data_IF_647803083804
#
_entry.id   IF_647803083804
#
_cell.length_a   1.000
_cell.length_b   1.000
_cell.length_c   1.000
_cell.angle_alpha   90.00
_cell.angle_beta   90.00
_cell.angle_gamma   90.00
#
_symmetry.space_group_name_H-M   'P 1'
#
loop_
_entity.id
_entity.type
_entity.pdbx_description
1 polymer ?
#
# COMPACT_ATOMS: atom_id res chain seq x y z
N UNK A 1 13.32 19.34 -14.79
CA UNK A 1 12.42 18.01 -14.41
C UNK A 1 11.25 18.81 -15.05
N UNK A 2 10.49 18.77 -15.68
CA UNK A 2 9.24 19.39 -15.75
C UNK A 2 7.88 18.69 -14.80
N UNK A 3 7.45 19.94 -14.01
CA UNK A 3 6.22 18.80 -12.72
C UNK A 3 5.07 19.24 -13.48
N UNK A 4 4.21 18.06 -13.78
CA UNK A 4 2.83 17.43 -14.49
C UNK A 4 2.28 17.34 -13.40
N UNK A 5 0.82 17.30 -13.10
CA UNK A 5 -0.22 16.50 -12.40
C UNK A 5 -1.51 16.17 -13.16
N UNK A 6 -1.22 14.99 -12.78
CA UNK A 6 -2.91 14.49 -13.07
C UNK A 6 -3.76 13.88 -12.43
N UNK A 7 -4.72 13.73 -12.59
CA UNK A 7 -5.68 13.17 -11.65
C UNK A 7 -5.68 11.56 -11.40
N UNK A 8 -5.90 11.43 -9.90
CA UNK A 8 -5.71 10.22 -10.15
C UNK A 8 -6.96 9.50 -10.70
N UNK A 9 -6.71 8.09 -11.06
CA UNK A 9 -7.42 7.28 -12.47
C UNK A 9 -7.88 7.80 -13.91
N UNK A 10 -7.37 9.04 -14.05
CA UNK A 10 -6.91 9.57 -15.30
C UNK A 10 -6.25 8.72 -16.08
N UNK A 11 -6.35 7.63 -16.87
CA UNK A 11 -5.02 6.96 -17.46
C UNK A 11 -5.19 7.78 -18.82
N UNK A 12 -6.34 8.12 -19.76
CA UNK A 12 -6.73 9.17 -21.29
C UNK A 12 -5.54 10.28 -20.55
N UNK A 13 -5.87 11.04 -19.57
CA UNK A 13 -4.81 12.35 -19.71
C UNK A 13 -3.49 11.92 -19.51
N UNK A 14 -2.93 11.16 -18.12
CA UNK A 14 -2.10 10.54 -18.81
C UNK A 14 -1.07 10.15 -19.98
N UNK A 15 -1.91 9.67 -20.91
CA UNK A 15 -1.73 9.19 -22.14
C UNK A 15 -1.38 10.24 -22.73
N UNK A 16 -2.49 11.19 -23.39
CA UNK A 16 -2.18 12.74 -23.67
C UNK A 16 -1.33 13.24 -23.65
N UNK A 17 -0.64 13.52 -22.06
CA UNK A 17 0.73 13.68 -22.02
C UNK A 17 1.92 13.27 -22.20
N UNK A 18 2.29 12.19 -22.13
CA UNK A 18 2.66 11.20 -22.59
C UNK A 18 3.03 11.40 -24.08
N UNK A 19 1.90 11.41 -24.86
CA UNK A 19 1.81 11.62 -26.43
C UNK A 19 2.58 13.35 -27.08
N UNK A 20 2.69 14.29 -25.94
CA UNK A 20 2.95 15.98 -26.04
C UNK A 20 4.17 15.61 -26.09
N UNK A 21 4.41 14.94 -24.81
CA UNK A 21 6.00 14.92 -24.28
C UNK A 21 6.60 14.30 -25.05
N UNK A 22 6.14 12.99 -25.77
CA UNK A 22 6.84 12.33 -27.28
C UNK A 22 6.90 13.10 -28.26
N UNK A 23 6.20 14.20 -28.98
CA UNK A 23 6.26 14.76 -29.77
C UNK A 23 7.33 15.84 -29.53
N UNK A 24 7.05 16.16 -28.23
CA UNK A 24 8.14 17.46 -28.02
C UNK A 24 9.95 16.99 -27.75
N UNK A 25 10.13 15.47 -27.61
CA UNK A 25 11.13 15.09 -27.81
C UNK A 25 11.88 14.17 -28.91
N UNK A 26 10.76 14.02 -29.63
CA UNK A 26 10.82 13.42 -31.39
C UNK A 26 11.32 14.58 -32.33
N UNK A 27 10.96 16.03 -31.84
CA UNK A 27 11.10 17.23 -32.63
C UNK A 27 12.55 17.67 -32.30
N UNK A 28 13.33 17.38 -31.40
CA UNK A 28 14.89 17.64 -30.40
C UNK A 28 15.28 16.49 -31.20
N UNK A 29 15.23 15.11 -30.94
CA UNK A 29 15.86 14.07 -30.89
C UNK A 29 15.65 12.86 -32.34
N UNK A 30 15.22 13.26 -32.69
CA UNK A 30 14.27 12.26 -33.80
C UNK A 30 13.93 10.76 -33.29
N UNK A 31 14.62 10.42 -32.20
CA UNK A 31 14.38 9.13 -31.75
C UNK A 31 13.87 9.28 -30.13
N UNK A 32 12.75 8.53 -29.61
CA UNK A 32 12.31 8.86 -28.41
C UNK A 32 12.00 7.19 -27.80
N UNK A 33 12.44 7.16 -26.56
CA UNK A 33 12.15 5.68 -25.97
C UNK A 33 11.33 7.12 -24.35
N UNK A 34 10.36 5.80 -24.37
CA UNK A 34 9.87 6.41 -22.46
C UNK A 34 9.75 5.63 -22.03
N UNK A 35 10.53 5.61 -20.70
CA UNK A 35 10.07 4.76 -19.93
C UNK A 35 10.03 5.66 -18.45
N UNK A 36 9.16 4.88 -18.02
CA UNK A 36 8.35 5.45 -16.44
C UNK A 36 9.11 4.20 -15.46
N UNK A 37 8.78 5.46 -14.07
CA UNK A 37 9.51 4.60 -12.66
C UNK A 37 7.92 5.24 -11.64
N UNK A 38 7.76 4.04 -11.01
CA UNK A 38 7.47 4.69 -9.92
C UNK A 38 7.63 3.98 -8.43
N UNK A 39 7.39 4.45 -7.47
CA UNK A 39 7.15 3.63 -6.23
C UNK A 39 6.42 2.60 -5.68
N UNK A 40 6.30 1.20 -5.47
CA UNK A 40 5.41 0.62 -4.68
C UNK A 40 4.94 1.45 -4.14
N UNK A 41 3.58 1.48 -4.03
CA UNK A 41 2.59 2.25 -3.10
C UNK A 41 1.19 2.23 -2.91
N UNK A 42 0.33 3.55 -2.43
CA UNK A 42 -1.00 3.06 -2.02
C UNK A 42 -1.88 2.40 -3.80
N UNK A 43 -1.43 3.03 -4.70
CA UNK A 43 -1.86 2.89 -5.66
C UNK A 43 -1.37 1.41 -6.61
N UNK A 44 -0.72 0.46 -5.37
CA UNK A 44 -0.69 -0.96 -5.68
C UNK A 44 0.04 -1.02 -7.31
N UNK A 45 -0.43 -1.97 -8.12
CA UNK A 45 0.39 -2.39 -9.13
C UNK A 45 -0.32 -1.67 -10.40
N UNK A 46 -1.30 -1.12 -10.25
CA UNK A 46 -2.53 -0.85 -11.71
C UNK A 46 -2.29 -0.05 -12.63
N UNK A 47 -1.05 1.10 -12.15
CA UNK A 47 -0.67 2.04 -13.12
C UNK A 47 0.36 1.19 -14.13
N UNK A 48 1.47 0.53 -13.61
CA UNK A 48 2.45 0.17 -13.87
C UNK A 48 1.38 -1.19 -15.17
N UNK A 49 0.66 -1.83 -14.96
CA UNK A 49 -0.04 -2.90 -15.42
C UNK A 49 -0.85 -2.03 -17.43
N UNK A 50 -1.35 -1.01 -16.66
CA UNK A 50 -2.03 0.05 -17.77
C UNK A 50 -1.12 0.52 -18.76
N UNK A 51 0.03 0.95 -18.27
CA UNK A 51 1.35 0.92 -19.18
C UNK A 51 1.86 0.63 -19.83
N UNK A 52 1.98 -0.99 -19.24
CA UNK A 52 2.27 -1.97 -20.24
C UNK A 52 1.93 -2.26 -21.05
N UNK A 53 0.26 -2.31 -20.71
CA UNK A 53 -1.32 -2.83 -21.76
C UNK A 53 -0.68 -1.59 -23.12
N UNK A 54 -0.56 -0.14 -22.97
CA UNK A 54 -0.26 0.78 -23.98
C UNK A 54 0.95 0.44 -24.13
N UNK A 55 1.75 -0.56 -23.84
CA UNK A 55 3.19 -0.61 -24.78
C UNK A 55 4.09 0.17 -24.01
N UNK A 56 4.20 0.53 -23.00
CA UNK A 56 5.18 1.72 -22.38
C UNK A 56 6.16 1.05 -21.62
N UNK A 57 7.32 1.04 -21.45
CA UNK A 57 8.05 0.54 -19.93
C UNK A 57 7.68 1.26 -19.21
N UNK A 58 7.31 0.24 -18.12
CA UNK A 58 7.54 0.49 -16.67
C UNK A 58 8.09 -0.12 -15.93
N UNK A 59 8.51 0.11 -14.95
CA UNK A 59 9.20 -0.25 -13.84
C UNK A 59 8.70 0.57 -11.87
N UNK A 60 8.53 -0.33 -11.42
CA UNK A 60 8.44 -0.14 -10.06
C UNK A 60 9.45 -0.38 -8.84
N UNK A 61 9.84 0.38 -8.25
CA UNK A 61 10.53 0.34 -7.23
C UNK A 61 10.25 0.48 -5.90
N UNK A 62 10.87 -0.41 -4.79
CA UNK A 62 10.78 -0.72 -3.62
C UNK A 62 10.88 0.42 -3.01
N UNK A 63 10.71 1.55 -2.33
CA UNK A 63 10.55 2.13 -2.07
C UNK A 63 11.38 2.16 -0.51
N UNK A 64 11.58 0.96 0.34
CA UNK A 64 12.75 0.86 0.87
C UNK A 64 14.10 0.37 0.83
N UNK A 65 14.03 0.07 -0.85
CA UNK A 65 15.78 -0.54 -1.11
C UNK A 65 16.58 1.11 -1.58
N UNK A 66 15.40 1.90 -1.28
CA UNK A 66 16.38 3.68 -2.28
C UNK A 66 17.39 4.06 -1.19
N UNK A 67 18.40 3.78 -1.43
CA UNK A 67 19.52 4.86 -0.61
C UNK A 67 19.23 6.40 0.00
N UNK A 68 18.12 6.54 0.65
CA UNK A 68 18.21 8.17 1.03
C UNK A 68 19.07 8.64 2.27
N UNK A 69 19.75 9.88 1.81
CA UNK A 69 20.67 9.94 2.93
C UNK A 69 19.62 10.42 4.27
N UNK A 70 20.36 10.40 5.17
CA UNK A 70 19.91 10.52 6.70
C UNK A 70 20.17 11.72 7.31
N UNK A 71 20.85 12.42 6.51
CA UNK A 71 21.39 13.85 6.99
C UNK A 71 20.67 14.62 7.36
N UNK A 72 20.24 15.17 7.91
CA UNK A 72 18.70 16.19 8.17
C UNK A 72 17.37 15.81 7.49
N UNK A 73 16.38 15.60 7.86
CA UNK A 73 15.01 15.29 7.35
C UNK A 73 15.16 16.61 6.16
N UNK A 74 15.01 16.73 5.30
CA UNK A 74 14.71 17.63 4.31
C UNK A 74 13.20 17.35 4.10
N UNK A 75 12.83 18.82 3.72
CA UNK A 75 11.37 18.83 3.02
C UNK A 75 11.00 17.95 2.59
N UNK A 76 10.16 16.67 2.73
CA UNK A 76 9.54 16.01 1.66
C UNK A 76 9.10 17.15 0.09
N UNK A 77 10.09 16.77 -0.37
CA UNK A 77 9.68 17.77 -2.34
C UNK A 77 9.14 16.28 -3.37
N UNK A 78 7.96 16.21 -3.63
CA UNK A 78 8.09 15.84 -5.11
C UNK A 78 9.03 15.90 -6.10
N UNK A 79 9.94 16.59 -6.26
CA UNK A 79 10.72 16.86 -7.16
C UNK A 79 12.20 16.26 -6.95
N UNK A 80 12.53 15.89 -5.37
CA UNK A 80 13.71 15.36 -4.87
C UNK A 80 13.71 13.56 -5.25
N UNK A 81 12.42 13.40 -4.68
CA UNK A 81 11.81 12.14 -4.32
C UNK A 81 11.84 11.98 -6.44
N UNK A 82 11.25 12.33 -7.37
CA UNK A 82 11.37 12.32 -8.46
C UNK A 82 12.59 12.02 -9.11
N UNK A 83 13.67 12.81 -9.00
CA UNK A 83 14.67 12.87 -9.28
C UNK A 83 15.57 11.78 -8.49
N UNK A 84 15.25 11.23 -7.35
CA UNK A 84 15.86 10.00 -7.33
C UNK A 84 15.62 8.60 -7.86
N UNK A 85 14.01 9.01 -7.88
CA UNK A 85 13.65 7.36 -8.72
C UNK A 85 14.00 7.69 -10.44
N UNK A 86 14.48 8.56 -11.10
CA UNK A 86 15.17 8.61 -12.45
C UNK A 86 16.67 8.43 -11.93
N UNK A 87 17.43 8.72 -11.70
CA UNK A 87 18.58 8.30 -10.76
C UNK A 87 18.83 6.78 -10.71
N UNK A 88 17.54 6.20 -9.82
CA UNK A 88 17.63 4.31 -10.08
C UNK A 88 17.25 3.83 -11.14
N UNK A 89 16.59 4.31 -11.69
CA UNK A 89 16.37 3.66 -13.12
C UNK A 89 17.55 4.09 -13.83
N UNK A 90 17.90 5.37 -13.69
CA UNK A 90 19.52 5.22 -14.91
C UNK A 90 20.37 3.84 -14.36
N UNK A 91 20.64 4.03 -13.27
CA UNK A 91 21.55 3.08 -12.76
C UNK A 91 21.37 1.44 -12.94
N UNK A 92 19.87 1.29 -12.66
CA UNK A 92 19.43 -0.12 -13.02
C UNK A 92 19.38 -0.39 -14.71
N UNK A 93 19.02 0.60 -15.50
CA UNK A 93 19.68 0.66 -17.02
C UNK A 93 21.36 0.27 -17.55
N UNK A 94 21.41 0.97 -16.60
CA UNK A 94 23.31 0.38 -16.82
C UNK A 94 23.65 -1.15 -16.62
N UNK A 95 22.97 -1.73 -15.63
CA UNK A 95 23.07 -2.81 -15.18
C UNK A 95 23.91 -2.76 -13.91
N UNK A 96 23.51 -1.73 -13.26
CA UNK A 96 23.80 -2.01 -11.72
C UNK A 96 22.50 -2.53 -10.67
N UNK A 97 22.21 -3.36 -10.49
CA UNK A 97 20.61 -4.00 -10.58
C UNK A 97 20.98 -3.89 -8.40
N UNK A 98 22.17 -3.77 -8.02
CA UNK A 98 22.58 -3.36 -5.91
C UNK A 98 21.72 -1.71 -5.93
N UNK A 99 21.59 -1.23 -7.12
CA UNK A 99 21.35 0.33 -6.56
C UNK A 99 19.46 0.69 -6.20
N UNK A 100 19.05 -0.27 -6.40
CA UNK A 100 18.03 -0.16 -5.95
C UNK A 100 16.53 -1.78 -6.11
N UNK A 101 15.86 -1.80 -5.21
CA UNK A 101 15.11 -3.73 -5.57
C UNK A 101 14.16 -2.49 -6.91
N UNK A 102 14.10 -3.07 -8.26
CA UNK A 102 12.66 -3.49 -8.83
C UNK A 102 12.14 -4.41 -8.65
N UNK A 103 10.74 -3.65 -8.45
CA UNK A 103 10.09 -4.99 -7.72
C UNK A 103 9.13 -5.49 -9.38
N UNK A 104 9.30 -6.64 -9.31
CA UNK A 104 7.95 -6.99 -10.56
C UNK A 104 6.99 -7.58 -9.99
N UNK A 105 5.89 -6.58 -10.52
CA UNK A 105 4.45 -6.92 -10.25
C UNK A 105 3.97 -7.85 -10.54
N UNK A 106 3.46 -8.53 -9.45
CA UNK A 106 2.07 -9.74 -8.91
C UNK A 106 0.89 -9.59 -10.06
N UNK A 107 0.37 -10.75 -10.80
CA UNK A 107 -0.69 -10.48 -11.66
C UNK A 107 -1.71 -10.44 -10.47
N UNK A 108 -3.25 -9.84 -11.07
CA UNK A 108 -3.91 -9.48 -10.56
C UNK A 108 -4.63 -10.67 -9.49
N UNK A 109 -4.88 -11.58 -9.99
CA UNK A 109 -4.80 -12.91 -9.38
C UNK A 109 -3.93 -13.53 -8.38
N UNK A 110 -2.43 -12.97 -8.40
CA UNK A 110 -1.80 -13.47 -6.97
C UNK A 110 -1.68 -12.14 -6.35
N UNK A 111 -2.15 -10.60 -6.69
CA UNK A 111 -2.91 -9.17 -5.78
C UNK A 111 -3.65 -10.11 -4.89
N UNK A 112 -5.11 -10.47 -5.61
CA UNK A 112 -6.06 -11.03 -4.66
C UNK A 112 -6.13 -12.13 -4.12
N UNK A 113 -5.30 -12.88 -4.28
CA UNK A 113 -4.70 -14.07 -3.43
C UNK A 113 -4.54 -13.51 -1.93
N UNK A 114 -3.42 -12.55 -2.06
CA UNK A 114 -2.70 -12.25 -1.11
C UNK A 114 -3.58 -11.39 -0.40
N UNK A 115 -4.60 -10.39 -0.88
CA UNK A 115 -5.66 -9.51 -0.21
C UNK A 115 -6.61 -10.29 0.77
N UNK A 116 -6.89 -11.63 0.50
CA UNK A 116 -8.13 -12.09 1.32
C UNK A 116 -6.87 -12.66 2.55
N UNK A 117 -5.79 -13.05 2.51
CA UNK A 117 -4.98 -13.27 3.71
C UNK A 117 -4.85 -12.25 4.70
N UNK A 118 -4.65 -10.72 4.07
CA UNK A 118 -4.37 -9.66 4.76
C UNK A 118 -5.43 -9.52 5.20
N UNK A 119 -6.86 -9.37 4.72
CA UNK A 119 -8.35 -8.43 4.70
C UNK A 119 -8.81 -9.58 6.24
N UNK A 120 -8.39 -10.98 6.05
CA UNK A 120 -8.39 -11.74 6.97
C UNK A 120 -7.99 -11.39 8.51
N UNK A 121 -6.64 -11.33 8.52
CA UNK A 121 -5.76 -10.82 9.33
C UNK A 121 -5.99 -9.26 10.34
N UNK A 122 -6.45 -8.33 9.53
CA UNK A 122 -7.16 -7.29 9.64
C UNK A 122 -8.53 -7.15 10.48
N UNK A 123 -9.44 -8.16 10.19
CA UNK A 123 -10.96 -8.14 10.71
C UNK A 123 -10.56 -9.51 11.57
N UNK A 124 -9.61 -10.12 11.78
CA UNK A 124 -9.22 -11.04 13.38
C UNK A 124 -9.63 -9.58 14.20
N UNK A 125 -8.20 -9.11 14.09
CA UNK A 125 -7.78 -7.75 15.05
C UNK A 125 -8.70 -7.16 15.49
N UNK A 126 -9.63 -6.10 13.97
CA UNK A 126 -10.89 -5.61 14.89
C UNK A 126 -12.15 -6.36 15.63
N UNK A 127 -12.39 -8.04 15.33
CA UNK A 127 -12.95 -8.83 15.82
C UNK A 127 -12.66 -8.72 17.64
N UNK A 128 -11.61 -8.89 17.78
CA UNK A 128 -10.54 -8.75 19.16
C UNK A 128 -10.72 -7.62 19.27
N UNK A 129 -10.53 -6.48 18.84
CA UNK A 129 -10.66 -5.00 19.26
C UNK A 129 -12.35 -4.52 19.79
N UNK A 130 -12.92 -5.17 18.95
CA UNK A 130 -14.83 -5.22 19.06
C UNK A 130 -15.10 -5.80 20.57
N UNK A 131 -14.79 -7.43 20.41
CA UNK A 131 -14.98 -8.41 21.96
C UNK A 131 -14.43 -7.30 22.94
N UNK A 132 -13.21 -7.27 22.91
CA UNK A 132 -12.47 -6.15 24.11
C UNK A 132 -13.41 -5.13 24.29
N UNK A 133 -13.54 -3.84 23.67
CA UNK A 133 -14.61 -2.95 23.74
C UNK A 133 -15.92 -3.55 24.47
N UNK A 134 -16.74 -4.06 23.97
CA UNK A 134 -17.86 -4.64 24.50
C UNK A 134 -17.88 -5.32 26.18
N UNK A 135 -16.63 -6.29 25.98
CA UNK A 135 -16.41 -6.83 27.43
C UNK A 135 -16.42 -5.94 28.59
N UNK A 136 -15.36 -4.79 28.10
CA UNK A 136 -15.39 -3.61 29.33
C UNK A 136 -16.90 -2.96 29.02
N UNK A 137 -17.54 -2.87 28.62
CA UNK A 137 -18.89 -2.39 28.71
C UNK A 137 -19.59 -2.93 29.71
N UNK A 138 -19.62 -4.16 29.16
CA UNK A 138 -20.50 -5.47 29.96
C UNK A 138 -19.91 -5.32 31.48
N UNK A 139 -18.48 -5.30 31.55
CA UNK A 139 -18.26 -5.26 33.01
C UNK A 139 -18.61 -4.25 33.95
N UNK A 140 -18.69 -3.08 33.47
CA UNK A 140 -18.86 -1.76 33.84
C UNK A 140 -20.30 -1.65 34.89
N UNK A 141 -21.19 -2.56 33.78
CA UNK A 141 -22.66 -2.91 34.10
C UNK A 141 -22.74 -4.08 35.23
N UNK A 142 -21.53 -4.86 35.71
CA UNK A 142 -21.70 -5.97 36.81
C UNK A 142 -22.39 -7.17 35.90
N UNK A 143 -22.02 -6.81 34.52
CA UNK A 143 -22.37 -8.30 33.56
C UNK A 143 -21.09 -8.92 32.79
N UNK A 144 -20.98 -10.38 33.49
CA UNK A 144 -20.06 -11.08 33.26
C UNK A 144 -20.37 -12.09 31.96
N UNK A 145 -19.38 -13.25 31.71
CA UNK A 145 -19.57 -14.30 31.12
C UNK A 145 -19.96 -13.88 29.50
N UNK A 146 -19.48 -12.97 28.88
CA UNK A 146 -20.13 -12.17 27.44
C UNK A 146 -18.45 -13.17 26.98
N UNK A 147 -18.13 -14.02 25.87
CA UNK A 147 -17.56 -14.65 25.25
C UNK A 147 -18.10 -14.81 23.88
N UNK A 148 -18.10 -14.37 23.08
CA UNK A 148 -18.73 -14.51 21.75
C UNK A 148 -17.76 -15.15 20.83
N UNK A 149 -16.44 -15.71 21.19
CA UNK A 149 -15.33 -16.21 20.22
C UNK A 149 -14.90 -17.53 20.84
N UNK A 150 -15.83 -18.16 22.00
CA UNK A 150 -15.70 -19.30 21.86
C UNK A 150 -16.36 -20.73 21.51
N UNK A 151 -17.39 -19.82 20.47
CA UNK A 151 -18.14 -21.11 20.08
C UNK A 151 -17.94 -21.42 18.75
N UNK A 152 -17.14 -22.73 18.48
CA UNK A 152 -17.36 -23.77 17.86
C UNK A 152 -18.77 -24.63 18.39
N UNK A 153 -19.65 -24.51 17.93
CA UNK A 153 -20.65 -25.35 18.08
C UNK A 153 -21.69 -25.45 19.25
N UNK A 154 -22.21 -24.65 19.69
CA UNK A 154 -23.77 -25.13 20.88
C UNK A 154 -23.66 -24.41 22.15
N UNK A 155 -24.41 -23.82 22.07
CA UNK A 155 -25.40 -23.22 23.60
C UNK A 155 -25.00 -21.66 24.05
N UNK A 156 -26.53 -21.27 23.60
CA UNK A 156 -26.77 -20.17 24.24
C UNK A 156 -26.56 -20.41 25.78
N UNK A 157 -25.72 -19.07 26.40
CA UNK A 157 -25.56 -18.51 27.55
C UNK A 157 -26.23 -19.80 28.80
N UNK A 158 -25.37 -20.40 29.37
CA UNK A 158 -25.22 -21.08 30.40
C UNK A 158 -24.98 -20.38 31.58
N UNK A 159 -25.69 -19.67 32.24
CA UNK A 159 -25.48 -18.74 33.84
C UNK A 159 -24.71 -20.08 34.73
N UNK A 160 -23.83 -19.57 34.91
CA UNK A 160 -23.56 -20.29 36.24
C UNK A 160 -22.83 -19.49 37.09
N UNK A 161 -23.83 -19.30 38.33
CA UNK A 161 -23.33 -18.48 39.89
C UNK A 161 -22.10 -18.64 40.11
N UNK A 162 -20.76 -17.89 39.26
CA UNK A 162 -20.02 -17.81 39.90
C UNK A 162 -19.94 -16.82 40.77
N UNK A 163 -20.66 -16.91 42.29
CA UNK A 163 -20.53 -16.05 43.25
C UNK A 163 -19.19 -15.70 43.50
N UNK A 164 -18.32 -14.85 42.99
CA UNK A 164 -17.08 -14.15 43.71
C UNK A 164 -17.55 -12.59 43.94
N UNK A 165 -17.91 -12.38 45.67
CA UNK A 165 -18.12 -10.67 46.26
C UNK A 165 -16.81 -10.54 45.91
N UNK A 166 -16.60 -9.43 45.19
CA UNK A 166 -15.13 -8.94 45.67
C UNK A 166 -15.85 -7.47 45.77
N UNK A 167 -15.90 -6.89 46.54
CA UNK A 167 -17.07 -5.14 47.14
C UNK A 167 -15.34 -4.55 47.24
N UNK A 168 -15.35 -3.34 46.37
CA UNK A 168 -14.56 -2.48 46.58
C UNK A 168 -15.29 -1.18 46.13
N UNK A 169 -16.25 -0.82 46.87
CA UNK A 169 -16.81 0.75 47.08
C UNK A 169 -15.81 1.61 47.64
N UNK A 170 -14.47 2.71 46.87
CA UNK A 170 -14.32 3.54 47.77
C UNK A 170 -13.20 3.06 48.91
#
# INVERSE_FOLDING_TARGET
>A
MSKQVVRGGDVAGLLERFARLREKARARTGKVLFVVIQEAGLDGFWIDRALQNEGIESHVVDPASIATSRRRRRAKTDGIDGEVLVRALLAYKRGEPRVCAMIKAPTPEEEDRRRLCRERKVLIVERVRHVNRVKGLLLSQGISGYEPAATGDDGWIRSRPAMVAYCRFT
#
